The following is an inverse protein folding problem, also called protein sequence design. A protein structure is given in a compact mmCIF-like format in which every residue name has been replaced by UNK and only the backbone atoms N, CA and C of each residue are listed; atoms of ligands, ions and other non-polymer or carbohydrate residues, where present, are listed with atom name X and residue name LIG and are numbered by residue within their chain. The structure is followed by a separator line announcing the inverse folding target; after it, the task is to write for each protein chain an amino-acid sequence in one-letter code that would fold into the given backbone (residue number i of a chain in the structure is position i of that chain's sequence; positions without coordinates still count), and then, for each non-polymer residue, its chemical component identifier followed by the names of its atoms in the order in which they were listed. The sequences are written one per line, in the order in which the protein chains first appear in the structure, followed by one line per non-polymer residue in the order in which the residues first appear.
data_IF_875162308299
#
_entry.id   IF_875162308299
#
_cell.length_a   1.000
_cell.length_b   1.000
_cell.length_c   1.000
_cell.angle_alpha   90.00
_cell.angle_beta   90.00
_cell.angle_gamma   90.00
#
_symmetry.space_group_name_H-M   'P 1'
#
loop_
_entity.id
_entity.type
_entity.pdbx_description
1 polymer ?
#
# COMPACT_ATOMS: atom_id res chain seq x y z
N UNK A 1 -0.46 -6.94 -5.92
CA UNK A 1 0.18 -7.36 -7.36
C UNK A 1 1.70 -7.07 -6.76
N UNK A 2 2.85 -7.62 -7.03
CA UNK A 2 4.40 -7.57 -6.42
C UNK A 2 5.05 -7.39 -7.99
N UNK A 3 5.76 -6.13 -7.56
CA UNK A 3 6.50 -6.08 -9.29
C UNK A 3 7.79 -6.35 -8.15
N UNK A 4 8.72 -7.08 -8.51
CA UNK A 4 10.17 -7.21 -8.07
C UNK A 4 11.13 -6.39 -8.34
N UNK A 5 10.99 -6.25 -9.64
CA UNK A 5 11.96 -5.42 -10.60
C UNK A 5 12.12 -3.89 -9.97
N UNK A 6 10.58 -3.49 -10.40
CA UNK A 6 10.54 -1.88 -9.65
C UNK A 6 10.71 -1.69 -8.40
N UNK A 7 10.19 -2.85 -7.58
CA UNK A 7 9.70 -2.48 -5.83
C UNK A 7 8.96 -2.57 -5.70
N UNK A 8 7.78 -2.56 -6.55
CA UNK A 8 6.13 -1.98 -6.80
C UNK A 8 5.22 -3.03 -5.81
N UNK A 9 4.56 -2.35 -4.42
CA UNK A 9 3.30 -3.53 -4.61
C UNK A 9 2.29 -2.36 -4.86
N UNK A 10 0.89 -3.15 -5.57
CA UNK A 10 -0.23 -2.75 -5.24
C UNK A 10 -0.65 -3.19 -4.67
N UNK A 11 -1.97 -2.65 -3.89
CA UNK A 11 -2.89 -3.17 -2.82
C UNK A 11 -4.28 -2.66 -3.16
N UNK A 12 -5.40 -3.04 -2.87
CA UNK A 12 -6.50 -2.75 -2.87
C UNK A 12 -7.04 -3.22 -1.75
N UNK A 13 -8.08 -1.67 -1.31
CA UNK A 13 -8.89 -1.47 0.53
C UNK A 13 -10.50 -3.09 -0.22
N UNK A 14 -10.33 -3.33 0.65
CA UNK A 14 -12.11 -3.52 0.79
C UNK A 14 -12.99 -3.45 1.91
N UNK A 15 -14.23 -3.84 1.71
CA UNK A 15 -15.10 -2.91 2.55
C UNK A 15 -15.46 -1.37 2.85
N UNK A 16 -15.29 -1.02 4.23
CA UNK A 16 -16.05 0.20 4.39
C UNK A 16 -15.37 1.21 3.94
N UNK A 17 -13.33 0.92 3.97
CA UNK A 17 -12.66 1.52 3.51
C UNK A 17 -12.34 2.10 2.31
N UNK A 18 -12.56 1.19 1.54
CA UNK A 18 -12.72 0.96 -0.05
C UNK A 18 -13.37 2.32 -0.48
N UNK A 19 -14.33 2.72 -0.20
CA UNK A 19 -15.69 4.03 -0.35
C UNK A 19 -14.79 5.16 0.49
N UNK A 20 -14.23 5.56 1.24
CA UNK A 20 -13.31 6.66 1.80
C UNK A 20 -12.17 6.83 1.12
N UNK A 21 -12.26 8.28 0.64
CA UNK A 21 -11.01 8.78 0.26
C UNK A 21 -9.83 9.12 1.48
N UNK A 22 -10.35 9.23 2.64
CA UNK A 22 -9.70 9.97 3.58
C UNK A 22 -9.47 8.94 4.29
N UNK A 23 -9.80 8.11 4.44
CA UNK A 23 -9.43 6.47 5.37
C UNK A 23 -8.48 5.87 4.13
N UNK A 24 -8.39 6.11 2.70
CA UNK A 24 -7.52 5.39 1.71
C UNK A 24 -6.32 6.31 2.20
N UNK A 25 -5.84 7.32 2.71
CA UNK A 25 -4.52 8.04 2.14
C UNK A 25 -4.20 7.64 3.72
N UNK A 26 -4.85 7.67 4.97
CA UNK A 26 -3.93 7.43 5.90
C UNK A 26 -3.74 6.01 6.31
N UNK A 27 -4.82 5.02 5.72
CA UNK A 27 -4.62 3.70 5.84
C UNK A 27 -3.29 3.04 4.55
N UNK A 28 -2.59 3.82 3.79
CA UNK A 28 -2.20 3.55 2.74
C UNK A 28 -0.45 3.92 3.73
N UNK A 29 -0.55 5.17 4.32
CA UNK A 29 0.40 5.15 4.55
C UNK A 29 0.92 4.47 5.71
N UNK A 30 -0.16 4.02 6.42
CA UNK A 30 -0.13 2.98 7.62
C UNK A 30 0.80 1.61 6.98
N UNK A 31 -0.06 1.30 6.12
CA UNK A 31 0.75 -0.16 5.18
C UNK A 31 2.08 0.08 4.89
N UNK A 32 2.16 1.26 4.24
CA UNK A 32 3.24 1.56 3.54
C UNK A 32 4.52 1.35 4.63
N UNK A 33 4.25 1.91 5.89
CA UNK A 33 4.76 2.07 6.51
C UNK A 33 5.64 0.71 7.62
N UNK A 34 4.30 -0.41 7.36
CA UNK A 34 4.72 -1.50 7.90
C UNK A 34 5.09 -2.47 6.95
N UNK A 35 4.97 -2.32 5.61
CA UNK A 35 5.30 -3.35 4.79
C UNK A 35 6.83 -2.46 4.09
N UNK A 36 7.43 -1.79 4.67
CA UNK A 36 9.24 -1.09 4.37
C UNK A 36 9.90 -1.57 5.32
N UNK A 37 9.20 -1.83 6.77
CA UNK A 37 9.59 -2.00 8.23
C UNK A 37 10.22 -3.48 8.19
N UNK A 38 9.00 -4.55 7.38
CA UNK A 38 9.58 -6.03 6.70
C UNK A 38 10.22 -5.99 5.72
N UNK A 39 9.89 -5.15 4.63
CA UNK A 39 10.54 -5.40 3.08
C UNK A 39 11.45 -4.37 2.84
N UNK A 40 12.51 -3.81 3.52
CA UNK A 40 13.15 -2.68 3.17
C UNK A 40 13.50 -3.07 1.62
N UNK A 41 13.10 -3.43 0.68
CA UNK A 41 13.39 -3.69 -0.52
C UNK A 41 12.33 -2.88 -1.63
N UNK A 42 11.07 -2.87 -0.86
CA UNK A 42 9.86 -2.31 -1.75
C UNK A 42 9.99 -0.81 -1.66
N UNK A 43 10.23 -0.08 -3.09
CA UNK A 43 10.11 1.49 -3.21
C UNK A 43 8.78 2.06 -3.19
N UNK A 44 7.58 1.51 -3.33
CA UNK A 44 6.24 2.16 -3.66
C UNK A 44 5.24 1.55 -3.57
N UNK A 45 4.22 2.11 -2.45
CA UNK A 45 2.84 0.94 -2.57
C UNK A 45 1.91 1.70 -3.06
N UNK A 46 1.00 1.14 -4.29
CA UNK A 46 -0.20 2.10 -4.65
C UNK A 46 -1.52 1.16 -4.47
N UNK A 47 -2.38 1.67 -4.37
CA UNK A 47 -3.66 1.48 -3.96
C UNK A 47 -4.34 1.61 -5.51
N UNK A 48 -4.66 0.79 -5.77
CA UNK A 48 -5.95 0.50 -7.32
C UNK A 48 -7.39 0.30 -6.97
#
# INVERSE_FOLDING_TARGET
SYDEKEGIVDISFQGACAHCPISDVTLKHLIEAEIRAEFPNIKEVRSI
#
